data_IF_315138744271
#
_entry.id   IF_315138744271
#
_cell.length_a   1.000
_cell.length_b   1.000
_cell.length_c   1.000
_cell.angle_alpha   90.00
_cell.angle_beta   90.00
_cell.angle_gamma   90.00
#
_symmetry.space_group_name_H-M   'P 1'
#
loop_
_entity.id
_entity.type
_entity.pdbx_description
1 polymer ?
#
# COMPACT_ATOMS: atom_id res chain seq x y z
N UNK A 1 6.60 9.98 -16.34
CA UNK A 1 6.21 9.38 -15.55
C UNK A 1 5.19 9.91 -14.36
N UNK A 2 4.22 10.03 -14.11
CA UNK A 2 3.68 10.95 -13.42
C UNK A 2 2.71 10.31 -12.24
N UNK A 3 2.07 11.05 -10.83
CA UNK A 3 1.20 10.50 -9.96
C UNK A 3 -0.14 10.53 -10.72
N UNK A 4 -0.90 9.72 -11.01
CA UNK A 4 -2.63 9.65 -11.17
C UNK A 4 -3.84 9.28 -10.03
N UNK A 5 -4.64 10.17 -9.93
CA UNK A 5 -5.52 10.88 -9.34
C UNK A 5 -6.48 9.97 -9.57
N UNK A 6 -7.38 9.37 -8.98
CA UNK A 6 -8.59 8.95 -9.27
C UNK A 6 -9.43 9.40 -8.22
N UNK A 7 -10.91 9.89 -9.13
CA UNK A 7 -11.62 10.73 -7.52
C UNK A 7 -13.03 9.46 -8.24
N UNK A 8 -13.63 9.29 -6.76
CA UNK A 8 -15.06 8.69 -6.87
C UNK A 8 -15.70 9.16 -5.59
N UNK A 9 -16.72 8.77 -5.30
CA UNK A 9 -17.98 8.96 -4.11
C UNK A 9 -18.55 7.59 -3.91
N UNK A 10 -18.10 7.14 -2.59
CA UNK A 10 -18.44 6.24 -2.19
C UNK A 10 -20.07 5.85 -2.01
N UNK A 11 -20.88 5.45 -3.29
CA UNK A 11 -22.01 5.15 -3.16
C UNK A 11 -22.47 4.87 -1.39
N UNK A 12 -22.10 3.79 -0.78
CA UNK A 12 -22.53 3.61 0.32
C UNK A 12 -22.43 4.52 1.44
N UNK A 13 -21.48 5.35 1.30
CA UNK A 13 -21.03 6.28 2.72
C UNK A 13 -21.33 8.08 1.95
N UNK A 14 -21.33 8.06 0.72
CA UNK A 14 -20.92 9.07 0.09
C UNK A 14 -19.65 9.76 0.82
N UNK A 15 -18.86 9.11 0.90
CA UNK A 15 -17.38 9.78 1.22
C UNK A 15 -17.09 9.96 -0.38
N UNK A 16 -15.89 11.17 -0.84
CA UNK A 16 -15.05 11.61 -1.70
C UNK A 16 -14.15 11.08 -1.40
N UNK A 17 -13.75 9.59 -2.59
CA UNK A 17 -12.46 9.56 -2.51
C UNK A 17 -11.25 9.87 -3.54
N UNK A 18 -10.12 10.15 -3.22
CA UNK A 18 -9.11 9.88 -4.07
C UNK A 18 -7.62 9.35 -3.55
N UNK A 19 -8.05 8.31 -4.90
CA UNK A 19 -7.06 7.27 -4.91
C UNK A 19 -5.59 8.10 -5.53
N UNK A 20 -4.81 7.59 -5.04
CA UNK A 20 -3.12 8.32 -5.69
C UNK A 20 -2.19 7.39 -5.99
N UNK A 21 -2.45 6.96 -7.15
CA UNK A 21 -1.72 6.16 -7.99
C UNK A 21 0.13 6.53 -8.38
N UNK A 22 1.03 5.78 -7.67
CA UNK A 22 2.11 6.26 -7.76
C UNK A 22 3.16 5.32 -8.86
N UNK A 23 4.19 5.93 -9.45
CA UNK A 23 4.97 5.04 -9.95
C UNK A 23 5.74 4.09 -9.17
N UNK A 24 6.12 3.47 -9.26
CA UNK A 24 6.71 1.81 -8.65
C UNK A 24 8.11 2.35 -8.23
N UNK A 25 8.38 2.23 -7.07
CA UNK A 25 10.03 1.94 -6.55
C UNK A 25 11.08 1.50 -7.56
N UNK A 26 12.26 1.42 -7.90
CA UNK A 26 12.58 0.90 -9.12
C UNK A 26 12.12 1.16 -10.73
N UNK A 27 11.92 2.18 -11.32
CA UNK A 27 11.52 2.68 -12.18
C UNK A 27 13.04 3.17 -12.74
N UNK A 28 13.35 2.74 -13.90
CA UNK A 28 14.68 2.14 -14.87
C UNK A 28 14.98 3.76 -15.61
N UNK A 29 14.15 4.97 -15.65
CA UNK A 29 13.71 5.92 -15.55
C UNK A 29 14.25 7.16 -14.66
N UNK A 30 13.58 6.90 -13.20
CA UNK A 30 13.65 7.86 -12.19
C UNK A 30 14.17 6.85 -10.88
N UNK A 31 15.43 7.40 -9.94
CA UNK A 31 15.39 7.26 -9.49
C UNK A 31 14.66 7.13 -7.69
N UNK A 32 14.49 6.49 -7.19
CA UNK A 32 13.78 5.78 -5.48
C UNK A 32 13.57 6.76 -5.07
N UNK A 33 14.69 7.74 -4.58
CA UNK A 33 14.59 9.26 -4.15
C UNK A 33 13.44 10.24 -4.55
N UNK A 34 13.82 10.70 -6.02
CA UNK A 34 13.09 11.23 -6.55
C UNK A 34 11.84 10.56 -6.64
N UNK A 35 11.16 9.71 -7.00
CA UNK A 35 9.88 8.85 -6.73
C UNK A 35 9.48 9.34 -5.44
N UNK A 36 10.20 9.09 -4.43
CA UNK A 36 10.15 9.14 -2.67
C UNK A 36 9.63 11.08 -2.93
N UNK A 37 10.47 11.90 -3.30
CA UNK A 37 10.14 13.17 -3.02
C UNK A 37 8.77 13.46 -4.38
N UNK A 38 8.41 13.22 -5.24
CA UNK A 38 7.57 13.69 -6.07
C UNK A 38 6.11 12.93 -5.19
N UNK A 39 6.14 11.80 -4.77
CA UNK A 39 4.75 11.48 -3.46
C UNK A 39 4.85 12.43 -2.50
N UNK A 40 6.13 12.69 -1.80
CA UNK A 40 5.75 13.52 -0.81
C UNK A 40 5.66 14.84 -1.36
N UNK A 41 6.33 16.10 -2.73
CA UNK A 41 5.79 17.30 -2.73
C UNK A 41 4.28 17.24 -2.96
N UNK A 42 3.87 15.99 -3.41
CA UNK A 42 1.91 16.07 -4.14
C UNK A 42 1.46 15.75 -2.76
N UNK A 43 1.97 15.20 -1.34
CA UNK A 43 0.75 15.33 -0.15
C UNK A 43 1.22 16.31 0.21
N UNK A 44 2.34 17.08 0.21
CA UNK A 44 2.26 17.98 1.04
C UNK A 44 1.22 19.58 0.26
N UNK A 45 1.56 19.60 -1.35
CA UNK A 45 0.68 20.22 -1.75
C UNK A 45 -1.32 20.13 -1.63
N UNK A 46 -1.77 18.49 -1.13
CA UNK A 46 -2.23 18.40 -0.95
C UNK A 46 -3.02 19.03 0.64
N UNK A 47 -1.85 18.94 1.14
CA UNK A 47 -1.91 19.10 2.86
C UNK A 47 -1.99 20.49 2.93
N UNK A 48 -1.91 21.27 2.16
CA UNK A 48 -1.97 22.60 2.10
C UNK A 48 -3.54 22.84 1.88
N UNK A 49 -4.34 22.21 1.14
CA UNK A 49 -5.81 22.14 0.94
C UNK A 49 -6.47 21.41 2.10
N UNK A 50 -6.12 21.53 3.03
CA UNK A 50 -6.57 20.86 4.24
C UNK A 50 -6.81 19.41 4.10
N UNK A 51 -6.58 18.68 3.12
CA UNK A 51 -6.51 17.28 2.97
C UNK A 51 -5.33 16.40 3.65
N UNK A 52 -5.63 15.54 4.45
CA UNK A 52 -5.06 14.48 5.32
C UNK A 52 -4.75 12.95 4.50
N UNK A 53 -3.45 12.49 4.88
CA UNK A 53 -3.46 11.20 3.80
C UNK A 53 -4.27 10.19 5.47
N UNK A 54 -5.05 9.17 4.48
CA UNK A 54 -6.21 8.50 5.37
C UNK A 54 -5.18 7.12 5.49
N UNK A 55 -4.83 6.51 4.35
CA UNK A 55 -3.80 5.21 4.47
C UNK A 55 -3.01 5.12 3.37
N UNK A 56 -1.96 4.18 3.30
CA UNK A 56 -1.35 3.77 1.67
C UNK A 56 -1.44 1.86 1.90
N UNK A 57 -1.97 2.02 0.84
CA UNK A 57 -1.95 0.70 0.04
C UNK A 57 -0.57 0.01 -0.43
N UNK A 58 0.24 -0.82 0.30
CA UNK A 58 1.46 -1.32 -0.22
C UNK A 58 0.99 -2.62 -1.41
N UNK A 59 1.52 -2.57 -2.83
CA UNK A 59 0.72 -3.92 -3.16
C UNK A 59 1.89 -5.06 -3.23
N UNK A 60 1.65 -6.25 -3.38
CA UNK A 60 3.20 -7.08 -2.97
C UNK A 60 3.03 -8.27 -3.65
N UNK A 61 2.75 -8.75 -4.86
CA UNK A 61 2.89 -10.05 -5.63
C UNK A 61 3.22 -11.08 -4.80
N UNK A 62 2.44 -12.16 -4.58
CA UNK A 62 2.64 -13.27 -3.72
C UNK A 62 3.28 -14.46 -4.83
N UNK A 63 2.84 -14.17 -5.95
CA UNK A 63 3.63 -15.00 -6.83
C UNK A 63 5.04 -15.03 -7.35
N UNK A 64 6.34 -13.83 -6.55
CA UNK A 64 7.73 -14.17 -7.09
C UNK A 64 7.93 -14.86 -5.63
N UNK A 65 8.55 -15.52 -6.44
CA UNK A 65 9.42 -17.01 -5.61
C UNK A 65 10.44 -16.11 -4.69
N UNK A 66 10.69 -15.03 -4.74
CA UNK A 66 11.71 -14.32 -3.39
C UNK A 66 11.13 -13.15 -3.24
N UNK A 67 11.22 -12.61 -2.23
CA UNK A 67 11.11 -11.82 -1.64
C UNK A 67 12.64 -10.88 -1.93
N UNK A 68 12.99 -10.19 -2.95
CA UNK A 68 14.06 -10.02 -3.79
C UNK A 68 14.75 -8.65 -2.85
N UNK A 69 16.04 -7.81 -3.53
CA UNK A 69 16.39 -6.64 -2.95
C UNK A 69 15.92 -5.48 -3.19
N UNK A 70 14.91 -5.68 -4.29
CA UNK A 70 14.18 -4.72 -4.96
C UNK A 70 12.94 -4.49 -3.70
N UNK A 71 12.50 -5.50 -3.42
CA UNK A 71 11.35 -5.19 -2.34
C UNK A 71 11.48 -5.19 -1.21
N UNK A 72 12.83 -4.99 -0.40
CA UNK A 72 13.36 -4.78 0.10
C UNK A 72 13.70 -3.32 0.72
N UNK A 73 13.84 -3.04 -0.65
CA UNK A 73 14.16 -1.10 -1.14
C UNK A 73 12.97 -0.60 -0.98
N UNK A 74 12.45 -1.00 -1.00
CA UNK A 74 10.62 -0.26 -1.86
C UNK A 74 10.08 -0.55 -0.03
N UNK A 75 10.00 -1.66 1.01
CA UNK A 75 9.63 -2.03 1.85
C UNK A 75 10.12 -0.63 3.14
N UNK A 76 11.81 -0.85 2.65
CA UNK A 76 12.42 0.65 3.09
C UNK A 76 12.21 2.22 3.26
N UNK A 77 11.96 2.60 1.96
CA UNK A 77 11.47 3.43 1.58
C UNK A 77 9.40 4.10 1.68
N UNK A 78 8.79 2.86 2.14
CA UNK A 78 7.65 3.15 2.74
C UNK A 78 7.57 3.20 4.26
N UNK A 79 8.67 2.75 4.70
CA UNK A 79 8.87 2.77 6.00
C UNK A 79 9.18 4.15 6.25
N UNK A 80 9.91 4.81 5.68
CA UNK A 80 10.76 6.25 5.71
C UNK A 80 9.44 7.20 5.40
N UNK A 81 8.57 6.77 4.34
CA UNK A 81 7.49 7.69 4.15
C UNK A 81 6.94 8.03 5.27
N UNK A 82 6.36 7.03 5.66
CA UNK A 82 5.46 6.80 7.27
C UNK A 82 5.91 6.95 8.64
N UNK A 83 7.44 7.02 8.18
CA UNK A 83 7.78 7.99 9.90
C UNK A 83 8.25 6.47 11.16
N UNK A 84 8.40 7.08 12.17
CA UNK A 84 8.76 6.04 13.17
C UNK A 84 6.87 5.78 14.18
N UNK A 85 6.30 6.32 13.42
CA UNK A 85 4.45 6.22 14.19
C UNK A 85 3.97 4.92 13.90
N UNK A 86 3.05 4.95 14.32
CA UNK A 86 2.31 3.31 14.26
C UNK A 86 1.85 3.38 12.93
N UNK A 87 1.80 1.73 12.28
CA UNK A 87 1.86 1.84 10.79
C UNK A 87 0.27 1.72 10.55
N UNK A 88 -0.47 1.95 11.26
CA UNK A 88 -2.40 1.75 11.47
C UNK A 88 -2.91 1.95 10.27
N UNK A 89 -2.26 2.97 9.31
CA UNK A 89 -2.85 3.52 8.60
C UNK A 89 -2.02 2.88 7.07
N UNK A 90 -1.45 2.01 7.17
CA UNK A 90 -0.68 1.20 5.89
C UNK A 90 -1.97 -0.81 6.16
N UNK A 91 -2.37 -0.37 4.56
CA UNK A 91 -2.49 -2.08 4.33
C UNK A 91 -1.85 -2.48 3.28
N UNK A 92 -1.20 -4.10 3.44
CA UNK A 92 -0.46 -4.72 2.83
C UNK A 92 -0.94 -5.45 1.91
N UNK A 93 -1.79 -5.22 0.76
CA UNK A 93 -2.40 -6.46 0.15
C UNK A 93 -1.85 -6.89 -1.10
N UNK A 94 -1.47 -8.13 -0.74
CA UNK A 94 -0.99 -9.38 -1.87
C UNK A 94 -2.00 -9.81 -3.07
N UNK A 95 -1.39 -9.49 -4.19
CA UNK A 95 -1.89 -9.91 -5.15
C UNK A 95 -1.33 -11.18 -6.00
N UNK A 96 -2.17 -11.37 -7.57
CA UNK A 96 -1.96 -12.63 -8.11
C UNK A 96 -1.42 -14.05 -7.45
N UNK A 97 -2.89 -13.85 -6.49
CA UNK A 97 -2.66 -15.15 -6.05
C UNK A 97 -3.47 -16.44 -6.91
N UNK A 98 -4.18 -16.37 -8.16
CA UNK A 98 -4.56 -16.92 -9.13
C UNK A 98 -3.43 -17.62 -9.79
N UNK A 99 -2.33 -17.47 -9.73
CA UNK A 99 -1.53 -18.36 -10.76
C UNK A 99 -0.07 -19.35 -10.08
N UNK A 100 -0.76 -19.04 -8.61
CA UNK A 100 -0.43 -20.17 -7.58
C UNK A 100 -1.49 -21.15 -6.79
N UNK A 101 -0.86 -22.04 -6.34
CA UNK A 101 -1.02 -23.26 -5.97
C UNK A 101 -1.88 -23.16 -4.71
N UNK A 102 -2.87 -23.19 -3.88
CA UNK A 102 -3.49 -22.69 -2.91
C UNK A 102 -1.94 -22.96 -1.89
N UNK A 103 -1.70 -23.87 -1.53
CA UNK A 103 -0.73 -24.35 -0.39
C UNK A 103 0.70 -23.47 -0.93
N UNK A 104 0.87 -23.65 -1.91
CA UNK A 104 2.56 -22.48 -2.30
C UNK A 104 1.91 -21.27 -1.77
N UNK A 105 1.10 -20.51 -2.36
CA UNK A 105 0.44 -19.34 -1.89
C UNK A 105 0.69 -19.07 -0.33
N UNK A 106 0.25 -19.95 0.35
CA UNK A 106 0.10 -19.96 1.48
C UNK A 106 1.69 -20.38 2.42
N UNK A 107 1.93 -20.99 1.50
CA UNK A 107 3.48 -21.14 1.88
C UNK A 107 4.58 -19.70 2.05
N UNK A 108 4.25 -19.23 0.76
CA UNK A 108 4.68 -17.99 0.50
C UNK A 108 4.92 -16.52 1.37
N UNK A 109 3.21 -16.84 1.47
CA UNK A 109 2.38 -15.21 2.78
C UNK A 109 2.82 -15.86 3.95
N UNK A 110 3.10 -16.98 4.38
CA UNK A 110 3.89 -17.25 5.93
C UNK A 110 5.03 -16.93 5.92
N UNK A 111 5.83 -16.80 4.73
CA UNK A 111 7.59 -16.83 4.69
C UNK A 111 7.40 -15.11 4.84
N UNK A 112 6.75 -14.47 4.01
CA UNK A 112 6.96 -12.78 3.96
C UNK A 112 6.28 -12.31 4.97
N UNK A 113 5.13 -12.70 5.91
CA UNK A 113 4.50 -12.01 6.39
C UNK A 113 5.31 -11.87 8.02
N UNK A 114 6.08 -13.40 8.15
CA UNK A 114 6.81 -13.80 9.26
C UNK A 114 8.47 -12.61 8.77
N UNK A 115 8.72 -12.99 7.61
CA UNK A 115 10.15 -12.15 7.84
C UNK A 115 10.38 -10.97 7.26
N UNK A 116 9.49 -10.43 6.33
CA UNK A 116 9.46 -8.72 6.15
C UNK A 116 8.60 -8.62 6.41
N UNK A 117 7.43 -8.21 6.62
CA UNK A 117 6.23 -7.30 7.00
C UNK A 117 6.02 -7.15 8.40
N UNK A 118 6.40 -8.40 10.34
CA UNK A 118 6.56 -8.79 11.03
C UNK A 118 6.63 -7.08 11.68
N UNK A 119 7.47 -6.24 11.52
CA UNK A 119 7.63 -5.07 11.98
C UNK A 119 6.14 -3.81 11.58
N UNK A 120 5.74 -3.91 10.37
CA UNK A 120 4.71 -3.30 10.17
C UNK A 120 3.70 -3.70 10.58
N UNK A 121 2.82 -5.11 10.90
CA UNK A 121 1.89 -5.68 11.49
C UNK A 121 1.80 -5.69 12.61
N UNK A 122 3.06 -5.93 13.88
CA UNK A 122 3.86 -5.41 15.06
C UNK A 122 2.99 -3.97 15.02
N UNK A 123 3.05 -3.48 14.53
CA UNK A 123 2.89 -1.58 14.53
C UNK A 123 1.69 -1.41 13.84
N UNK A 124 0.37 -2.47 13.70
CA UNK A 124 -0.71 -2.08 13.46
C UNK A 124 -1.12 -1.89 12.21
N UNK A 125 -0.43 -2.55 10.99
CA UNK A 125 -0.47 -2.67 9.69
C UNK A 125 -2.08 -3.69 9.70
N UNK A 126 -2.17 -3.93 8.22
CA UNK A 126 -3.55 -4.77 7.77
C UNK A 126 -3.08 -5.81 6.84
N UNK A 127 -2.43 -6.61 7.28
CA UNK A 127 -2.48 -7.56 5.95
C UNK A 127 -3.36 -8.30 5.02
N UNK A 128 -3.81 -8.10 3.78
CA UNK A 128 -5.32 -8.53 3.04
C UNK A 128 -4.68 -9.09 1.63
N UNK A 129 -5.00 -10.61 1.40
CA UNK A 129 -5.35 -10.85 0.30
C UNK A 129 -6.33 -10.63 -1.19
N UNK A 130 -5.79 -9.73 -1.83
CA UNK A 130 -6.71 -9.76 -3.38
C UNK A 130 -6.54 -11.15 -4.38
N UNK A 131 -7.90 -11.77 -3.68
CA UNK A 131 -8.02 -13.09 -4.52
C UNK A 131 -9.55 -12.77 -5.00
N UNK A 132 -9.77 -13.43 -6.77
CA UNK A 132 -11.07 -13.92 -6.86
C UNK A 132 -12.22 -12.86 -7.12
N UNK A 133 -12.64 -12.07 -6.12
CA UNK A 133 -13.04 -10.99 -5.97
C UNK A 133 -12.92 -9.61 -5.67
N UNK A 134 -12.11 -9.15 -6.57
CA UNK A 134 -11.62 -7.74 -6.91
C UNK A 134 -12.44 -6.27 -6.17
N UNK A 135 -13.82 -6.78 -6.31
CA UNK A 135 -14.75 -5.55 -6.19
C UNK A 135 -15.03 -5.74 -4.58
N UNK A 136 -15.37 -6.85 -3.61
CA UNK A 136 -15.30 -7.00 -2.80
C UNK A 136 -13.77 -6.39 -1.60
N UNK A 137 -12.73 -6.90 -1.93
CA UNK A 137 -11.53 -6.73 -1.22
C UNK A 137 -10.85 -5.18 -1.78
N UNK A 138 -11.42 -4.08 -2.87
CA UNK A 138 -11.18 -3.02 -2.88
C UNK A 138 -11.83 -2.25 -2.13
N UNK A 139 -12.98 -2.74 -1.87
CA UNK A 139 -14.06 -2.00 -0.72
C UNK A 139 -13.43 -1.78 0.56
N UNK A 140 -12.66 -3.59 0.96
CA UNK A 140 -12.33 -3.32 2.14
C UNK A 140 -11.39 -2.77 2.79
N UNK A 141 -10.34 -2.65 1.96
CA UNK A 141 -9.45 -1.99 1.70
C UNK A 141 -9.47 0.11 1.89
N UNK A 142 -10.75 0.41 0.79
CA UNK A 142 -11.00 1.36 1.61
C UNK A 142 -11.38 1.65 2.38
N UNK A 143 -12.42 1.13 3.07
CA UNK A 143 -12.93 1.29 4.30
C UNK A 143 -12.01 1.13 5.13
N UNK A 144 -10.83 0.18 5.30
CA UNK A 144 -9.99 0.52 6.33
C UNK A 144 -8.69 1.47 6.63
N UNK A 145 -8.79 1.87 5.16
CA UNK A 145 -8.27 3.68 5.30
C UNK A 145 -8.99 4.62 5.54
N UNK A 146 -10.13 4.48 5.30
CA UNK A 146 -11.15 5.56 5.86
C UNK A 146 -11.76 5.56 7.41
N UNK A 147 -11.72 4.46 7.97
CA UNK A 147 -12.20 4.39 9.25
C UNK A 147 -10.81 4.00 9.87
N UNK A 148 -9.83 4.84 9.55
CA UNK A 148 -8.75 5.32 10.42
C UNK A 148 -8.75 6.67 11.07
N UNK A 149 -8.93 6.59 12.67
CA UNK A 149 -9.38 8.05 13.57
C UNK A 149 -7.99 8.72 13.49
N UNK A 150 -6.93 8.07 13.12
CA UNK A 150 -5.08 8.44 13.92
C UNK A 150 -4.82 9.67 12.55
N UNK A 151 -5.67 10.68 11.89
CA UNK A 151 -5.24 11.34 10.96
C UNK A 151 -3.65 11.99 11.35
N UNK A 152 -2.81 11.61 10.32
CA UNK A 152 -1.29 12.38 10.78
C UNK A 152 -1.59 13.77 10.57
#
# INVERSE_FOLDING_TARGET
MHIECVNFTDPRTGHKVTILDTPGFNDSAISDTDILKMITDFLLNQYGANRKLNGIVYLQRISDPRFGGLNRRTLRMLKKLCGTDRYTNIVVLTTFWDILSKQEGEERERHIRNNFFRELLEGGAAYMRHDREYTVTGQRVVDRCLNYEGGA
#
